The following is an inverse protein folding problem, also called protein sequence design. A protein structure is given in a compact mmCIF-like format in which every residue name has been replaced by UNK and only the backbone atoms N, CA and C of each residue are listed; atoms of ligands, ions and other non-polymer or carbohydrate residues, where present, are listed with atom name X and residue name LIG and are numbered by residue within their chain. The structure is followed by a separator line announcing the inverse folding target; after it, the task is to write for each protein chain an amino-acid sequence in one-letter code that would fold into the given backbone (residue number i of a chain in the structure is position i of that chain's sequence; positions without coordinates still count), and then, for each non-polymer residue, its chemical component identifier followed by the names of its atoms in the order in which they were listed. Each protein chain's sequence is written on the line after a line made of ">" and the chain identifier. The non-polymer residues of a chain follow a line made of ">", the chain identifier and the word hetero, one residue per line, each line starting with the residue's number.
data_IF_155422164645
#
_entry.id   IF_155422164645
#
_cell.length_a   1.000
_cell.length_b   1.000
_cell.length_c   1.000
_cell.angle_alpha   90.00
_cell.angle_beta   90.00
_cell.angle_gamma   90.00
#
_symmetry.space_group_name_H-M   'P 1'
#
loop_
_entity.id
_entity.type
_entity.pdbx_description
1 polymer ?
#
# COMPACT_ATOMS: atom_id res chain seq x y z
N UNK A 1 15.38 22.50 -20.05
CA UNK A 1 16.03 22.27 -18.84
C UNK A 1 15.76 22.06 -17.75
N UNK A 2 17.07 21.08 -16.98
CA UNK A 2 16.52 20.26 -15.74
C UNK A 2 16.02 20.98 -14.75
N UNK A 3 15.91 21.93 -14.36
CA UNK A 3 15.48 22.82 -13.32
C UNK A 3 13.96 23.03 -13.66
N UNK A 4 13.42 23.18 -14.82
CA UNK A 4 11.68 23.20 -15.16
C UNK A 4 11.60 21.44 -14.80
N UNK A 5 12.13 20.28 -14.99
CA UNK A 5 11.81 18.99 -15.10
C UNK A 5 11.64 18.84 -13.70
N UNK A 6 12.46 19.11 -12.72
CA UNK A 6 12.74 19.13 -11.42
C UNK A 6 11.83 20.03 -10.24
N UNK A 7 10.78 21.35 -11.43
CA UNK A 7 9.42 21.74 -10.48
C UNK A 7 9.18 21.28 -11.19
N UNK A 8 8.85 21.07 -12.27
CA UNK A 8 7.08 19.96 -12.70
C UNK A 8 6.80 18.84 -11.74
N UNK A 9 8.22 17.87 -11.26
CA UNK A 9 7.70 16.76 -10.94
C UNK A 9 7.73 17.13 -9.38
N UNK A 10 8.00 18.35 -8.93
CA UNK A 10 8.06 18.73 -7.26
C UNK A 10 6.29 19.04 -6.89
N UNK A 11 5.82 20.04 -8.80
CA UNK A 11 4.56 20.38 -8.32
C UNK A 11 3.47 19.58 -8.04
N UNK A 12 3.83 18.20 -8.92
CA UNK A 12 2.74 16.98 -9.10
C UNK A 12 3.17 16.24 -7.70
N UNK A 13 4.56 16.31 -7.21
CA UNK A 13 4.75 15.40 -6.15
C UNK A 13 3.49 15.86 -4.85
N UNK A 14 3.90 17.22 -4.59
CA UNK A 14 3.50 18.05 -3.70
C UNK A 14 1.38 18.31 -3.60
N UNK A 15 1.02 17.85 -5.20
CA UNK A 15 -0.79 17.97 -5.44
C UNK A 15 -1.14 16.07 -5.17
N UNK A 16 -0.30 15.26 -5.58
CA UNK A 16 -0.33 13.76 -4.88
C UNK A 16 -0.28 13.26 -3.70
N UNK A 17 0.79 13.71 -3.19
CA UNK A 17 1.32 13.11 -1.63
C UNK A 17 0.26 13.18 -0.73
N UNK A 18 -0.01 14.21 -0.41
CA UNK A 18 -1.35 14.87 -0.08
C UNK A 18 -2.61 14.10 -0.11
N UNK A 19 -2.99 13.56 -1.11
CA UNK A 19 -4.08 12.56 -1.50
C UNK A 19 -3.98 11.29 -1.05
N UNK A 20 -2.71 11.00 -1.70
CA UNK A 20 -2.22 9.49 -1.37
C UNK A 20 -2.34 9.52 0.40
N UNK A 21 -1.62 10.15 1.07
CA UNK A 21 -1.47 10.06 2.45
C UNK A 21 -2.77 9.71 2.98
N UNK A 22 -3.54 10.47 2.85
CA UNK A 22 -5.11 10.70 3.29
C UNK A 22 -5.98 9.34 2.54
N UNK A 23 -5.64 8.98 1.30
CA UNK A 23 -6.22 8.15 1.21
C UNK A 23 -5.81 6.64 1.64
N UNK A 24 -4.44 6.72 2.12
CA UNK A 24 -4.17 5.53 2.88
C UNK A 24 -4.85 5.26 4.17
N UNK A 25 -4.76 6.70 4.87
CA UNK A 25 -4.86 6.61 6.70
C UNK A 25 -6.73 6.24 6.25
N UNK A 26 -7.87 6.85 5.08
CA UNK A 26 -8.89 6.15 5.50
C UNK A 26 -9.17 4.82 4.77
N UNK A 27 -8.23 4.10 4.07
CA UNK A 27 -8.65 3.18 3.83
C UNK A 27 -7.66 1.98 4.55
N UNK A 28 -7.06 2.19 5.67
CA UNK A 28 -6.54 1.46 7.21
C UNK A 28 -7.36 1.47 8.21
N UNK A 29 -8.83 2.91 8.26
CA UNK A 29 -9.11 2.72 9.10
C UNK A 29 -10.56 2.54 8.30
N UNK A 30 -11.15 2.57 6.86
CA UNK A 30 -11.84 1.27 6.56
C UNK A 30 -12.19 -0.56 6.64
N UNK A 31 -10.36 -0.75 6.73
CA UNK A 31 -10.36 -2.07 7.09
C UNK A 31 -10.78 -2.37 7.96
N UNK A 32 -10.16 -1.54 9.46
CA UNK A 32 -10.56 -1.61 10.72
C UNK A 32 -12.04 -1.93 11.07
N UNK A 33 -12.36 -1.45 10.05
CA UNK A 33 -14.34 -0.70 10.68
C UNK A 33 -14.86 -1.99 10.20
N UNK A 34 -14.23 -2.61 8.88
CA UNK A 34 -14.64 -3.58 8.35
C UNK A 34 -14.24 -5.22 9.24
N UNK A 35 -13.54 -5.05 9.50
CA UNK A 35 -13.05 -6.40 10.59
C UNK A 35 -13.64 -6.56 11.75
N UNK A 36 -13.96 -5.28 11.95
CA UNK A 36 -15.07 -4.75 13.68
C UNK A 36 -16.34 -5.22 12.93
N UNK A 37 -16.77 -4.93 11.96
CA UNK A 37 -18.34 -5.51 11.55
C UNK A 37 -18.07 -6.71 11.29
N UNK A 38 -17.22 -7.57 10.96
CA UNK A 38 -16.86 -9.03 11.01
C UNK A 38 -17.47 -9.93 12.27
N UNK A 39 -16.67 -9.14 13.23
CA UNK A 39 -16.18 -9.73 14.64
C UNK A 39 -18.15 -9.39 15.39
N UNK A 40 -18.53 -8.24 15.04
CA UNK A 40 -19.77 -7.70 15.67
C UNK A 40 -20.95 -9.15 15.30
N UNK A 41 -20.76 -8.89 14.36
CA UNK A 41 -21.92 -9.90 13.56
C UNK A 41 -21.73 -11.13 13.79
N UNK A 42 -20.35 -11.88 14.19
CA UNK A 42 -20.08 -13.31 14.68
C UNK A 42 -20.72 -13.56 16.08
N UNK A 43 -20.29 -12.28 16.43
CA UNK A 43 -20.85 -12.27 18.30
C UNK A 43 -22.70 -12.18 18.30
N UNK A 44 -23.39 -11.32 17.73
CA UNK A 44 -24.56 -11.17 17.40
C UNK A 44 -25.12 -12.80 17.38
N UNK A 45 -24.35 -13.53 16.40
CA UNK A 45 -25.06 -15.01 15.62
C UNK A 45 -24.60 -16.07 17.35
N UNK A 46 -23.77 -15.85 18.00
CA UNK A 46 -22.91 -16.06 19.11
C UNK A 46 -23.80 -16.50 20.06
N UNK A 47 -24.84 -15.47 20.12
CA UNK A 47 -25.68 -14.78 21.49
C UNK A 47 -24.66 -14.41 22.35
N UNK A 48 -23.51 -13.84 22.35
CA UNK A 48 -22.18 -13.09 23.30
C UNK A 48 -22.68 -11.86 23.32
N UNK A 49 -22.99 -11.31 24.80
CA UNK A 49 -23.30 -9.93 24.66
C UNK A 49 -21.21 -9.55 25.07
N UNK A 50 -21.28 -8.13 24.22
CA UNK A 50 -20.35 -7.24 24.17
C UNK A 50 -20.43 -6.66 25.93
N UNK A 51 -20.95 -6.72 26.44
CA UNK A 51 -21.04 -6.03 27.97
C UNK A 51 -20.93 -7.20 28.82
N UNK A 52 -20.88 -8.45 28.41
CA UNK A 52 -20.50 -9.52 29.51
C UNK A 52 -19.27 -9.71 29.37
N UNK A 53 -18.71 -9.65 28.26
CA UNK A 53 -16.75 -9.74 27.57
C UNK A 53 -15.95 -8.35 28.52
N UNK A 54 -16.80 -7.29 28.09
CA UNK A 54 -15.99 -6.28 28.36
C UNK A 54 -15.91 -5.87 30.28
N UNK A 55 -16.84 -6.02 31.35
CA UNK A 55 -17.04 -5.80 32.25
C UNK A 55 -16.38 -6.24 33.29
N UNK A 56 -16.18 -7.65 32.72
CA UNK A 56 -15.36 -8.60 33.74
C UNK A 56 -14.16 -8.20 34.48
N UNK A 57 -13.73 -8.09 35.66
CA UNK A 57 -12.94 -7.39 37.00
C UNK A 57 -11.70 -8.94 36.89
N UNK A 58 -11.62 -9.81 36.18
CA UNK A 58 -11.05 -11.01 37.07
C UNK A 58 -10.93 -11.91 35.65
N UNK A 59 -11.34 -11.66 34.83
CA UNK A 59 -10.91 -12.48 33.24
C UNK A 59 -11.46 -11.53 32.09
N UNK A 60 -10.45 -11.76 31.53
CA UNK A 60 -9.65 -10.92 30.31
C UNK A 60 -10.21 -11.35 28.52
N UNK A 61 -10.97 -11.17 28.25
CA UNK A 61 -11.32 -11.47 26.96
C UNK A 61 -10.52 -10.61 25.80
N UNK A 62 -10.22 -11.65 24.47
CA UNK A 62 -9.26 -10.90 23.64
C UNK A 62 -10.08 -11.69 22.22
N UNK A 63 -10.63 -10.99 21.26
CA UNK A 63 -11.08 -10.89 20.20
C UNK A 63 -10.29 -10.49 18.74
N UNK A 64 -10.17 -12.01 18.19
CA UNK A 64 -8.96 -11.19 16.49
C UNK A 64 -9.28 -12.82 16.18
N UNK A 65 -8.26 -12.76 15.08
CA UNK A 65 -8.13 -13.62 13.84
C UNK A 65 -6.60 -14.29 13.72
N UNK A 66 -6.85 -15.47 13.55
CA UNK A 66 -5.01 -16.35 13.50
C UNK A 66 -5.06 -16.92 12.16
N UNK A 67 -4.16 -16.72 11.63
CA UNK A 67 -3.83 -18.06 9.96
C UNK A 67 -4.50 -19.10 10.15
N UNK A 68 -5.48 -19.70 9.77
CA UNK A 68 -6.00 -20.85 9.22
C UNK A 68 -4.43 -22.07 9.14
N UNK A 69 -3.32 -22.13 8.61
CA UNK A 69 -2.24 -22.77 8.96
C UNK A 69 -1.76 -22.73 10.60
N UNK A 70 -1.63 -21.48 11.17
CA UNK A 70 -1.15 -21.64 12.00
C UNK A 70 -2.00 -21.91 13.55
N UNK A 71 -3.68 -22.13 13.02
CA UNK A 71 -4.13 -22.38 14.39
C UNK A 71 -4.38 -23.52 14.86
N UNK A 72 -3.76 -24.26 13.90
CA UNK A 72 -3.36 -26.11 14.20
C UNK A 72 -2.45 -26.27 15.56
N UNK A 73 -1.44 -25.27 15.34
CA UNK A 73 -0.68 -25.06 17.22
C UNK A 73 -1.39 -24.79 18.41
N UNK A 74 -2.90 -23.94 18.10
CA UNK A 74 -3.99 -24.22 19.88
C UNK A 74 -3.39 -25.38 20.48
N UNK A 75 -3.08 -26.72 19.76
CA UNK A 75 -3.72 -28.21 20.67
C UNK A 75 -2.14 -28.02 21.11
N UNK A 76 -1.24 -27.37 21.27
CA UNK A 76 0.61 -27.04 22.23
C UNK A 76 -0.04 -26.46 23.43
N UNK A 77 -0.99 -25.54 23.32
CA UNK A 77 -0.95 -24.78 24.21
C UNK A 77 -2.55 -25.33 25.51
N UNK A 78 -2.58 -26.52 25.04
CA UNK A 78 -3.70 -27.61 25.78
C UNK A 78 -3.57 -26.86 27.94
N UNK A 79 -2.47 -27.11 28.00
CA UNK A 79 -1.76 -27.14 29.09
C UNK A 79 -2.23 -25.23 30.14
N UNK A 80 -2.56 -24.71 29.35
CA UNK A 80 -2.73 -23.07 29.73
C UNK A 80 -3.95 -22.89 30.09
N UNK A 81 -4.39 -22.15 31.29
CA UNK A 81 -5.43 -21.43 31.45
C UNK A 81 -6.45 -21.05 30.95
N UNK A 82 -6.64 -21.12 29.45
CA UNK A 82 -7.37 -20.54 29.11
C UNK A 82 -8.66 -21.18 27.98
N UNK A 83 -9.80 -20.55 27.92
CA UNK A 83 -10.96 -20.55 26.75
C UNK A 83 -10.54 -20.31 25.74
N UNK A 84 -11.30 -20.44 24.42
CA UNK A 84 -11.62 -20.23 23.08
C UNK A 84 -12.57 -20.72 22.78
N UNK A 85 -12.95 -19.62 21.72
CA UNK A 85 -14.05 -20.45 21.06
C UNK A 85 -14.02 -20.00 19.40
N UNK A 86 -14.08 -20.80 18.66
CA UNK A 86 -13.81 -19.84 17.24
C UNK A 86 -15.17 -19.28 16.51
N UNK A 87 -15.52 -18.29 16.03
CA UNK A 87 -16.65 -17.42 15.73
C UNK A 87 -16.69 -17.99 14.35
N UNK A 88 -16.05 -17.87 13.87
CA UNK A 88 -15.63 -17.75 11.72
C UNK A 88 -14.75 -18.60 11.34
N UNK A 89 -14.75 -19.24 10.27
CA UNK A 89 -13.74 -19.65 9.45
C UNK A 89 -13.52 -18.94 7.62
N UNK A 90 -12.80 -18.56 7.52
CA UNK A 90 -12.37 -17.97 6.14
C UNK A 90 -11.21 -18.71 5.85
N UNK A 91 -10.74 -18.69 4.37
CA UNK A 91 -10.16 -19.84 3.65
C UNK A 91 -8.44 -19.54 4.59
N UNK A 92 -8.39 -17.77 4.82
CA UNK A 92 -7.18 -17.64 5.11
C UNK A 92 -7.31 -17.76 6.92
N UNK A 93 -8.23 -17.32 7.68
CA UNK A 93 -8.35 -16.96 8.69
C UNK A 93 -9.28 -17.65 9.49
N UNK A 94 -8.71 -18.03 10.74
CA UNK A 94 -10.14 -18.06 11.94
C UNK A 94 -10.06 -17.17 12.94
N UNK A 95 -11.50 -16.99 13.18
CA UNK A 95 -12.00 -15.81 14.02
C UNK A 95 -12.26 -16.56 15.46
N UNK A 96 -11.37 -15.67 16.41
CA UNK A 96 -11.53 -16.23 17.51
C UNK A 96 -11.96 -15.59 18.88
N UNK A 97 -12.92 -15.85 19.80
CA UNK A 97 -12.42 -15.49 21.30
C UNK A 97 -12.04 -16.25 22.29
N UNK A 98 -10.82 -15.61 22.59
CA UNK A 98 -9.95 -16.38 23.79
C UNK A 98 -10.26 -15.11 24.86
N UNK A 99 -10.13 -16.53 26.36
CA UNK A 99 -10.63 -15.67 28.10
C UNK A 99 -9.25 -16.25 28.75
N UNK A 100 -9.20 -15.83 29.50
CA UNK A 100 -8.06 -16.22 30.19
C UNK A 100 -8.63 -15.12 31.74
N UNK A 101 -7.47 -15.42 32.41
CA UNK A 101 -7.43 -15.06 34.23
C UNK A 101 -7.11 -13.96 33.74
N UNK A 102 -7.32 -12.20 34.52
CA UNK A 102 -6.04 -11.35 34.35
C UNK A 102 -4.84 -11.35 34.74
N UNK A 103 -5.20 -11.93 35.85
CA UNK A 103 -3.51 -12.35 36.38
C UNK A 103 -2.70 -12.77 35.52
N UNK A 104 -2.81 -13.79 34.29
CA UNK A 104 -2.15 -14.88 33.70
C UNK A 104 -2.35 -13.99 32.47
N UNK A 105 -3.15 -13.56 31.80
CA UNK A 105 -3.36 -13.19 30.77
C UNK A 105 -2.33 -12.61 29.60
N UNK A 106 -1.51 -12.65 29.99
CA UNK A 106 0.03 -12.09 29.37
C UNK A 106 1.21 -13.24 29.17
N UNK A 107 0.58 -14.56 29.50
CA UNK A 107 0.96 -15.88 28.98
C UNK A 107 0.71 -16.18 28.44
N UNK A 108 -1.10 -15.88 28.44
CA UNK A 108 -2.32 -16.44 26.98
C UNK A 108 -2.07 -15.81 25.83
N UNK A 109 -1.91 -14.49 25.73
CA UNK A 109 -0.82 -13.56 24.63
C UNK A 109 -0.17 -13.50 24.03
N UNK A 110 1.01 -13.89 24.64
CA UNK A 110 2.30 -14.69 24.17
C UNK A 110 2.01 -15.97 23.83
N UNK A 111 1.32 -16.87 23.96
CA UNK A 111 1.09 -17.75 22.83
C UNK A 111 0.42 -17.80 21.94
N UNK A 112 -1.02 -17.21 21.93
CA UNK A 112 -1.68 -16.87 20.69
C UNK A 112 -0.94 -15.92 19.91
N UNK A 113 0.11 -15.01 20.73
CA UNK A 113 1.22 -14.12 19.72
C UNK A 113 1.87 -14.80 18.65
N UNK A 114 2.67 -15.95 19.62
CA UNK A 114 3.19 -17.29 18.61
C UNK A 114 2.62 -18.02 17.36
N UNK A 115 0.97 -18.08 17.33
CA UNK A 115 0.42 -18.14 16.32
C UNK A 115 -0.24 -16.83 15.28
N UNK A 116 0.86 -15.96 15.43
CA UNK A 116 0.58 -14.87 14.45
C UNK A 116 -1.42 -14.38 14.74
N UNK A 117 -1.91 -14.58 16.20
CA UNK A 117 -2.75 -13.79 16.39
C UNK A 117 -2.87 -12.29 16.02
N UNK A 118 -3.71 -11.90 15.19
CA UNK A 118 -4.04 -10.55 14.92
C UNK A 118 -5.75 -10.06 16.04
N UNK A 119 -4.75 -8.93 16.77
CA UNK A 119 -5.64 -8.39 17.99
C UNK A 119 -6.88 -7.50 16.96
N UNK A 120 -8.13 -7.81 17.08
CA UNK A 120 -9.32 -6.80 16.57
C UNK A 120 -10.04 -5.99 17.81
N UNK A 121 -9.50 -4.69 18.25
CA UNK A 121 -10.49 -4.08 18.51
C UNK A 121 -11.95 -3.85 18.81
N UNK A 122 -12.69 -4.06 19.65
CA UNK A 122 -14.09 -3.77 19.72
C UNK A 122 -14.06 -2.34 19.94
N UNK A 123 -14.85 -1.07 19.16
CA UNK A 123 -15.37 0.24 18.94
C UNK A 123 -16.00 0.74 20.59
N UNK A 124 -15.10 1.70 20.81
CA UNK A 124 -15.71 1.93 22.02
C UNK A 124 -17.51 1.97 22.24
N UNK A 125 -17.59 2.38 21.33
CA UNK A 125 -19.60 2.94 21.22
C UNK A 125 -20.55 1.45 21.00
N UNK A 126 -19.36 0.51 20.64
CA UNK A 126 -20.16 -0.99 20.85
C UNK A 126 -21.15 -1.06 22.28
N UNK A 127 -21.86 -0.54 22.70
CA UNK A 127 -22.53 -0.58 24.10
C UNK A 127 -23.56 -0.76 23.37
N UNK A 128 -24.08 -1.94 24.19
CA UNK A 128 -25.69 -1.89 24.29
C UNK A 128 -26.38 -2.80 23.31
N UNK A 129 -26.53 -2.61 21.94
CA UNK A 129 -27.21 -3.07 21.05
C UNK A 129 -25.97 -3.41 19.81
N UNK A 130 -25.65 -4.77 19.51
CA UNK A 130 -24.62 -5.00 18.87
C UNK A 130 -24.88 -4.63 17.13
N UNK A 131 -26.67 -4.49 17.32
CA UNK A 131 -27.14 -4.35 15.46
C UNK A 131 -26.63 -2.94 15.42
N UNK A 132 -27.00 -2.24 16.05
CA UNK A 132 -27.03 -0.38 16.23
C UNK A 132 -25.91 -0.37 15.78
N UNK A 133 -24.25 -0.92 16.41
CA UNK A 133 -23.06 -0.46 16.25
C UNK A 133 -22.99 -1.02 15.04
N UNK A 134 -23.40 -2.16 14.61
CA UNK A 134 -23.00 -2.69 13.19
C UNK A 134 -23.79 -1.98 12.04
N UNK A 135 -24.81 -1.64 12.18
CA UNK A 135 -24.94 -0.28 11.34
C UNK A 135 -24.60 1.16 11.19
N UNK A 136 -24.53 1.29 12.21
CA UNK A 136 -22.77 2.77 12.05
C UNK A 136 -22.26 2.74 11.50
N UNK A 137 -20.91 1.48 11.68
CA UNK A 137 -20.01 1.18 11.17
C UNK A 137 -20.48 0.87 9.62
N UNK A 138 -21.20 0.07 9.61
CA UNK A 138 -21.74 0.02 7.97
C UNK A 138 -21.94 1.04 7.10
N UNK A 139 -22.12 2.27 7.71
CA UNK A 139 -22.87 3.40 7.37
C UNK A 139 -21.48 4.32 6.95
N UNK A 140 -20.40 4.29 8.27
CA UNK A 140 -19.15 4.45 8.21
C UNK A 140 -18.21 4.12 7.01
N UNK A 141 -18.22 3.24 7.05
CA UNK A 141 -16.98 2.11 5.81
C UNK A 141 -17.95 2.72 4.50
N UNK A 142 -19.09 2.81 4.23
CA UNK A 142 -19.54 2.95 3.29
C UNK A 142 -19.08 4.72 2.38
N UNK A 143 -19.56 5.27 3.32
CA UNK A 143 -18.99 6.91 3.17
C UNK A 143 -17.48 7.04 3.44
N UNK A 144 -16.77 5.95 3.42
CA UNK A 144 -15.01 6.12 3.43
C UNK A 144 -15.07 5.24 2.26
N UNK A 145 -15.59 4.71 1.52
CA UNK A 145 -15.63 4.02 0.24
C UNK A 145 -16.02 5.26 -0.64
N UNK A 146 -17.21 5.63 -0.68
CA UNK A 146 -17.26 6.75 -1.14
C UNK A 146 -16.39 8.25 -1.12
N UNK A 147 -15.49 8.51 -0.38
CA UNK A 147 -14.48 9.20 -0.14
C UNK A 147 -13.32 8.94 -0.71
N UNK A 148 -12.83 7.70 -0.94
CA UNK A 148 -11.70 6.91 -1.64
C UNK A 148 -11.91 6.74 -2.87
N UNK A 149 -13.22 6.67 -3.49
CA UNK A 149 -13.55 6.76 -4.59
C UNK A 149 -13.62 8.35 -5.19
N UNK A 150 -13.62 9.03 -4.60
CA UNK A 150 -13.50 10.61 -5.31
C UNK A 150 -12.09 10.85 -4.91
N UNK A 151 -11.44 10.41 -4.12
CA UNK A 151 -9.66 10.66 -4.37
C UNK A 151 -9.16 10.13 -5.39
N UNK A 152 -9.42 8.73 -6.07
CA UNK A 152 -9.04 7.72 -6.99
C UNK A 152 -9.22 8.82 -8.27
N UNK A 153 -10.88 9.74 -8.21
CA UNK A 153 -11.16 10.38 -9.10
C UNK A 153 -10.32 11.48 -9.47
N UNK A 154 -9.91 12.26 -8.20
CA UNK A 154 -8.48 13.47 -8.45
C UNK A 154 -7.54 13.19 -8.67
N UNK A 155 -7.00 11.87 -8.71
CA UNK A 155 -5.92 11.24 -8.97
C UNK A 155 -5.93 11.36 -10.75
N UNK A 156 -6.37 10.71 -10.95
CA UNK A 156 -7.06 10.59 -12.58
C UNK A 156 -7.37 11.90 -13.68
N UNK A 157 -7.82 12.85 -12.66
CA UNK A 157 -7.93 13.95 -12.75
C UNK A 157 -6.67 14.97 -13.22
N UNK A 158 -5.80 14.64 -12.02
CA UNK A 158 -4.40 15.30 -11.91
C UNK A 158 -3.54 15.02 -12.86
N UNK A 159 -3.56 13.14 -13.15
CA UNK A 159 -3.11 12.44 -14.29
C UNK A 159 -3.00 12.78 -15.32
N UNK A 160 -4.59 13.32 -15.82
CA UNK A 160 -4.87 13.23 -17.34
C UNK A 160 -3.97 15.26 -17.44
N UNK A 161 -4.53 16.10 -16.24
CA UNK A 161 -3.81 17.60 -16.30
C UNK A 161 -2.63 17.33 -16.91
N UNK A 162 -1.45 16.84 -15.99
CA UNK A 162 -0.22 16.40 -16.35
C UNK A 162 0.38 15.67 -17.58
N UNK A 163 -0.44 14.87 -17.78
CA UNK A 163 -0.10 13.82 -19.11
C UNK A 163 0.78 14.37 -20.00
N UNK A 164 0.07 15.30 -20.74
CA UNK A 164 0.90 16.05 -22.04
C UNK A 164 2.26 16.48 -21.46
N UNK A 165 2.43 17.22 -20.54
CA UNK A 165 3.68 18.05 -19.95
C UNK A 165 4.82 17.10 -19.48
N UNK A 166 4.04 16.20 -19.13
CA UNK A 166 5.42 14.70 -18.16
C UNK A 166 5.94 14.10 -19.48
N UNK A 167 4.99 14.11 -20.58
CA UNK A 167 5.25 13.10 -21.70
C UNK A 167 6.43 14.03 -22.93
N UNK A 168 5.94 15.61 -22.81
CA UNK A 168 7.08 16.53 -23.55
C UNK A 168 8.35 16.50 -22.86
N UNK A 169 8.01 16.79 -21.95
CA UNK A 169 9.88 16.80 -20.59
C UNK A 169 10.15 15.20 -20.49
N UNK A 170 9.62 14.33 -20.87
CA UNK A 170 10.44 13.15 -20.51
C UNK A 170 11.22 12.73 -21.98
N UNK A 171 10.05 13.26 -22.99
CA UNK A 171 10.55 12.87 -24.36
C UNK A 171 11.98 14.51 -24.49
N UNK A 172 11.91 15.13 -23.85
CA UNK A 172 13.18 16.23 -23.84
C UNK A 172 14.42 15.70 -23.40
N UNK A 173 14.34 15.10 -22.30
CA UNK A 173 14.71 14.50 -21.46
C UNK A 173 15.56 12.89 -22.05
N UNK A 174 14.81 12.57 -22.25
CA UNK A 174 15.61 10.88 -23.11
C UNK A 174 16.40 11.24 -23.99
N UNK A 175 15.66 12.67 -24.96
CA UNK A 175 16.54 12.75 -26.01
C UNK A 175 18.04 13.38 -25.77
N UNK A 176 18.18 14.30 -24.72
CA UNK A 176 19.17 15.15 -24.37
C UNK A 176 19.93 13.74 -23.57
N UNK A 177 19.82 12.63 -22.68
CA UNK A 177 20.43 11.64 -22.62
C UNK A 177 21.18 10.95 -23.69
N UNK A 178 20.55 10.68 -24.48
CA UNK A 178 21.19 9.88 -25.86
C UNK A 178 21.77 11.05 -26.46
N UNK A 179 22.00 11.97 -26.39
CA UNK A 179 22.47 13.20 -26.77
C UNK A 179 24.08 13.03 -25.99
N UNK A 180 23.82 13.58 -24.37
CA UNK A 180 25.08 12.86 -23.38
C UNK A 180 26.03 11.27 -23.71
N UNK A 181 25.25 10.24 -24.24
CA UNK A 181 25.46 8.97 -24.26
C UNK A 181 26.49 9.08 -25.42
N UNK A 182 26.25 9.86 -26.40
CA UNK A 182 26.49 10.11 -27.98
C UNK A 182 27.88 10.53 -27.34
N UNK A 183 27.81 11.98 -26.83
CA UNK A 183 29.11 12.72 -26.27
C UNK A 183 30.23 11.87 -25.44
N UNK A 184 29.88 10.97 -25.12
CA UNK A 184 30.78 9.83 -24.76
C UNK A 184 32.14 9.36 -25.52
N UNK A 185 31.11 9.05 -27.06
CA UNK A 185 32.26 9.06 -27.77
C UNK A 185 33.31 10.19 -28.80
N UNK A 186 32.67 11.54 -28.03
CA UNK A 186 33.83 12.43 -28.83
C UNK A 186 34.72 12.32 -28.34
N UNK A 187 35.92 12.60 -28.77
CA UNK A 187 37.12 12.96 -28.10
C UNK A 187 37.68 14.37 -28.86
N UNK A 188 37.84 15.64 -28.07
CA UNK A 188 38.09 16.56 -28.48
C UNK A 188 39.58 16.23 -28.31
N UNK A 189 40.72 16.27 -29.39
CA UNK A 189 42.51 16.24 -29.47
C UNK A 189 42.98 17.58 -29.25
N UNK A 190 42.24 18.91 -30.03
CA UNK A 190 42.90 19.94 -29.69
C UNK A 190 41.73 20.68 -30.38
N UNK A 191 41.48 21.94 -29.79
CA UNK A 191 40.95 22.89 -30.47
C UNK A 191 40.55 23.25 -31.94
N UNK A 192 41.35 22.43 -32.26
CA UNK A 192 41.30 22.45 -34.01
C UNK A 192 40.54 21.49 -35.06
N UNK A 193 40.61 20.29 -34.26
CA UNK A 193 39.56 19.24 -34.67
C UNK A 193 38.87 18.45 -33.58
N UNK A 194 37.78 17.74 -34.10
CA UNK A 194 36.67 16.86 -33.14
C UNK A 194 36.90 15.63 -33.79
N UNK A 195 36.23 14.43 -33.25
CA UNK A 195 36.23 13.23 -33.97
C UNK A 195 34.58 12.67 -33.73
N UNK A 196 33.98 12.30 -34.06
CA UNK A 196 32.30 12.48 -34.16
C UNK A 196 32.65 10.62 -34.67
N UNK A 197 31.57 9.86 -33.98
CA UNK A 197 31.87 8.03 -34.03
C UNK A 197 30.22 8.31 -34.21
N UNK A 198 29.94 7.74 -35.18
CA UNK A 198 28.32 7.57 -35.43
C UNK A 198 28.73 5.44 -36.44
N UNK A 199 27.37 5.20 -36.10
CA UNK A 199 26.71 3.85 -36.84
C UNK A 199 26.07 4.05 -37.80
N UNK A 200 26.42 3.30 -38.83
CA UNK A 200 24.92 3.03 -39.76
C UNK A 200 24.81 1.59 -40.61
N UNK A 201 23.23 1.55 -40.86
CA UNK A 201 22.90 0.14 -41.48
C UNK A 201 23.95 0.32 -42.74
N UNK A 202 23.85 0.99 -43.21
CA UNK A 202 24.94 1.23 -44.58
C UNK A 202 25.92 1.84 -45.05
N UNK A 203 26.83 1.87 -44.83
CA UNK A 203 28.10 2.70 -44.78
C UNK A 203 28.33 3.57 -45.62
N UNK A 204 28.03 2.88 -47.43
CA UNK A 204 28.38 3.87 -48.75
C UNK A 204 27.71 5.06 -49.02
N UNK A 205 26.09 4.78 -48.14
CA UNK A 205 25.17 6.12 -48.06
C UNK A 205 25.61 6.95 -47.24
N UNK A 206 26.03 7.02 -46.05
CA UNK A 206 26.78 7.38 -44.87
C UNK A 206 27.98 8.08 -45.62
N UNK A 207 29.13 7.37 -46.45
CA UNK A 207 30.24 7.92 -46.87
C UNK A 207 29.70 9.09 -47.96
N UNK A 208 28.89 8.85 -48.88
CA UNK A 208 28.12 9.80 -49.67
C UNK A 208 27.72 11.00 -49.50
N UNK A 209 27.31 10.82 -48.07
CA UNK A 209 26.32 12.14 -47.43
C UNK A 209 27.64 12.67 -46.92
N UNK A 210 29.00 12.40 -46.92
CA UNK A 210 29.83 13.65 -46.36
C UNK A 210 31.11 13.37 -46.68
N UNK A 211 31.17 13.07 -48.28
CA UNK A 211 31.77 13.25 -49.37
C UNK A 211 32.46 14.64 -49.69
N UNK A 212 31.52 15.58 -49.65
CA UNK A 212 31.70 17.12 -49.97
C UNK A 212 31.71 17.53 -49.03
N UNK A 213 32.32 17.36 -47.99
CA UNK A 213 32.76 17.89 -46.63
C UNK A 213 34.60 17.74 -46.45
N UNK A 214 35.53 18.46 -47.12
CA UNK A 214 36.41 18.21 -47.35
C UNK A 214 37.42 17.92 -45.71
N UNK A 215 36.88 18.29 -44.68
CA UNK A 215 37.55 17.80 -43.10
C UNK A 215 36.88 16.37 -42.53
N UNK A 216 36.30 16.10 -43.14
CA UNK A 216 35.50 14.96 -42.57
C UNK A 216 36.15 13.47 -43.37
N UNK A 217 36.61 12.80 -42.74
CA UNK A 217 37.58 11.20 -42.93
C UNK A 217 36.55 10.22 -42.19
N UNK A 218 36.08 9.32 -43.45
CA UNK A 218 35.24 8.35 -42.73
C UNK A 218 36.27 7.20 -42.68
N UNK A 219 36.23 6.49 -41.53
CA UNK A 219 37.31 5.28 -41.17
C UNK A 219 36.36 4.19 -41.15
#
# INVERSE_FOLDING_TARGET
>A
NLHNANKLIDDINDKIDNIVKIKEDITKEKEENDEAIILLKNLEESKISVDDVKNTKYITCRFGKIPVNEFTKIQYYRDYEFIFRELNRSKQYVWIVYAGLTSSISEIDNAFSSMSFEPISLPEFAHGKVHEAIDELTEESTAMEQYIAKMDSKLEDIKKEYKEEVLETFTRLYNLKRLFDKCRYVVDFSQKASIYTFSSFDLKEAEAKFDDIDSVKVM
#
